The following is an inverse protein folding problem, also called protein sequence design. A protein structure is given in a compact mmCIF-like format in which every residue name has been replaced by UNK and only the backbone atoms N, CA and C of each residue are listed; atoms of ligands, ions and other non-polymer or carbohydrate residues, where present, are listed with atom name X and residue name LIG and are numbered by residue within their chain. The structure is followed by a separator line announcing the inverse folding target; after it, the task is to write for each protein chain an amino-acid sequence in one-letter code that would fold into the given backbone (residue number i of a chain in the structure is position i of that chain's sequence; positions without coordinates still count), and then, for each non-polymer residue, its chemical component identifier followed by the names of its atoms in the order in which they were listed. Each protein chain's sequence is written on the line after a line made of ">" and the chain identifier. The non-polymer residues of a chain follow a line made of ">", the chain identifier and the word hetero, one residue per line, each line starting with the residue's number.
data_IF_468219766959
#
_entry.id   IF_468219766959
#
_cell.length_a   1.000
_cell.length_b   1.000
_cell.length_c   1.000
_cell.angle_alpha   90.00
_cell.angle_beta   90.00
_cell.angle_gamma   90.00
#
_symmetry.space_group_name_H-M   'P 1'
#
loop_
_entity.id
_entity.type
_entity.pdbx_description
1 polymer ?
#
# COMPACT_ATOMS: atom_id res chain seq x y z
N UNK A 1 51.20 50.04 6.52
CA UNK A 1 52.08 49.59 5.26
C UNK A 1 52.80 48.11 5.69
N UNK A 2 51.80 47.03 5.10
CA UNK A 2 52.36 45.85 5.10
C UNK A 2 51.71 44.86 4.16
N UNK A 3 51.24 45.40 3.18
CA UNK A 3 51.84 44.56 1.41
C UNK A 3 51.63 43.31 1.99
N UNK A 4 50.76 42.80 1.18
CA UNK A 4 50.05 41.51 0.16
C UNK A 4 50.94 41.07 -0.55
N UNK A 5 51.55 39.94 -0.24
CA UNK A 5 52.27 39.07 -1.47
C UNK A 5 52.46 37.63 -0.82
N UNK A 6 51.67 36.35 -0.56
CA UNK A 6 51.71 35.65 -0.91
C UNK A 6 50.33 34.97 -1.89
N UNK A 7 50.93 35.33 -3.27
CA UNK A 7 50.39 35.24 -4.47
C UNK A 7 51.67 34.56 -5.00
N UNK A 8 51.56 33.12 -5.70
CA UNK A 8 52.34 32.33 -6.48
C UNK A 8 53.14 31.54 -5.30
N UNK A 9 52.64 30.39 -4.81
CA UNK A 9 52.86 29.25 -6.16
C UNK A 9 52.06 27.53 -5.50
N UNK A 10 51.07 27.60 -6.57
CA UNK A 10 50.43 26.63 -6.03
C UNK A 10 49.38 25.97 -7.21
N UNK A 11 49.24 26.63 -8.52
CA UNK A 11 48.54 26.38 -9.55
C UNK A 11 49.36 25.62 -10.61
N UNK A 12 49.60 24.12 -10.78
CA UNK A 12 50.27 24.24 -11.66
C UNK A 12 50.47 22.80 -11.67
N UNK A 13 49.01 21.84 -12.19
CA UNK A 13 48.83 20.43 -13.05
C UNK A 13 47.77 20.52 -13.03
N UNK A 14 47.07 20.96 -14.36
CA UNK A 14 45.54 20.46 -14.25
C UNK A 14 44.77 21.45 -15.79
N UNK A 15 45.55 21.64 -16.38
CA UNK A 15 44.99 22.19 -18.09
C UNK A 15 45.81 21.54 -19.12
N UNK A 16 45.02 20.64 -19.73
CA UNK A 16 45.31 20.04 -21.47
C UNK A 16 44.81 18.88 -21.31
N UNK A 17 44.03 18.34 -21.56
CA UNK A 17 42.87 17.32 -22.47
C UNK A 17 41.57 18.06 -23.19
N UNK A 18 42.52 19.11 -24.36
CA UNK A 18 42.15 19.35 -25.43
C UNK A 18 40.99 18.17 -26.30
N UNK A 19 40.44 18.72 -27.21
CA UNK A 19 39.62 18.32 -28.46
C UNK A 19 38.82 16.69 -28.49
N UNK A 20 37.72 16.70 -28.21
CA UNK A 20 36.76 15.95 -28.35
C UNK A 20 35.50 15.58 -29.01
N UNK A 21 35.69 16.34 -30.22
CA UNK A 21 33.85 16.01 -30.82
C UNK A 21 32.63 16.97 -30.34
N UNK A 22 32.42 18.37 -30.71
CA UNK A 22 31.16 18.25 -31.56
C UNK A 22 30.19 17.21 -32.34
N UNK A 23 29.70 16.07 -31.23
CA UNK A 23 29.32 15.22 -32.24
C UNK A 23 27.30 15.13 -31.55
N UNK A 24 27.15 15.92 -33.10
CA UNK A 24 25.29 15.48 -33.07
C UNK A 24 24.40 16.18 -31.96
N UNK A 25 23.96 17.07 -31.66
CA UNK A 25 22.40 17.55 -31.42
C UNK A 25 21.67 16.78 -32.14
N UNK A 26 21.16 15.51 -32.20
CA UNK A 26 20.21 14.79 -32.51
C UNK A 26 19.14 14.86 -32.51
N UNK A 27 18.47 15.96 -32.43
CA UNK A 27 16.70 16.71 -32.44
C UNK A 27 16.51 15.51 -32.61
N UNK A 28 15.87 14.37 -31.92
CA UNK A 28 14.47 13.36 -32.11
C UNK A 28 13.86 14.71 -32.02
N UNK A 29 13.07 14.29 -33.00
CA UNK A 29 11.40 14.98 -32.78
C UNK A 29 10.89 14.32 -33.10
N UNK A 30 10.25 14.25 -31.45
CA UNK A 30 9.33 13.15 -31.29
C UNK A 30 8.20 13.39 -32.15
N UNK A 31 8.10 12.16 -32.65
CA UNK A 31 6.88 12.27 -33.78
C UNK A 31 5.77 12.34 -33.13
N UNK A 32 5.05 13.33 -32.79
CA UNK A 32 3.58 13.75 -32.31
C UNK A 32 2.72 12.71 -32.96
N UNK A 33 2.37 11.42 -33.00
CA UNK A 33 1.42 11.08 -33.46
C UNK A 33 0.45 12.21 -33.35
N UNK A 34 -0.18 12.39 -34.71
CA UNK A 34 -1.25 13.13 -34.61
C UNK A 34 -2.48 12.85 -33.97
N UNK A 35 -3.07 13.02 -32.99
CA UNK A 35 -4.20 12.98 -32.05
C UNK A 35 -4.95 11.84 -33.09
N UNK A 36 -5.59 10.59 -32.82
CA UNK A 36 -6.98 10.04 -33.43
C UNK A 36 -8.04 11.07 -34.33
N UNK A 37 -8.51 11.47 -35.22
CA UNK A 37 -9.25 11.80 -35.71
C UNK A 37 -10.55 11.05 -35.28
N UNK A 38 -11.58 12.03 -35.06
CA UNK A 38 -12.58 11.48 -34.47
C UNK A 38 -13.06 10.49 -35.47
N UNK A 39 -13.63 9.60 -35.19
CA UNK A 39 -14.50 8.57 -36.01
C UNK A 39 -15.59 9.23 -36.38
N UNK A 40 -15.98 9.10 -38.02
CA UNK A 40 -17.22 9.75 -37.71
C UNK A 40 -18.54 8.83 -38.05
N UNK A 41 -19.76 9.35 -37.10
CA UNK A 41 -20.49 8.38 -36.53
C UNK A 41 -21.40 7.86 -37.89
N UNK A 42 -21.47 6.52 -37.92
CA UNK A 42 -22.35 5.57 -39.09
C UNK A 42 -23.36 6.49 -39.03
N UNK A 43 -23.28 7.23 -40.53
CA UNK A 43 -24.66 7.86 -40.82
C UNK A 43 -25.58 7.10 -41.51
N UNK A 44 -26.98 7.00 -41.49
CA UNK A 44 -27.90 6.15 -41.98
C UNK A 44 -28.06 6.95 -43.06
N UNK A 45 -28.62 5.90 -44.28
CA UNK A 45 -28.60 6.39 -45.31
C UNK A 45 -30.49 6.24 -45.89
N UNK A 46 -31.42 7.08 -46.44
CA UNK A 46 -32.54 6.70 -46.90
C UNK A 46 -32.55 5.25 -46.87
N UNK A 47 -31.87 4.20 -47.68
CA UNK A 47 -32.02 3.09 -47.94
C UNK A 47 -31.90 2.35 -46.82
N UNK A 48 -31.92 2.70 -45.26
CA UNK A 48 -31.52 2.04 -43.91
C UNK A 48 -30.17 1.44 -43.92
N UNK A 49 -29.42 1.69 -45.16
CA UNK A 49 -27.93 1.26 -44.93
C UNK A 49 -27.08 2.27 -44.21
N UNK A 50 -26.28 1.60 -43.30
CA UNK A 50 -25.17 2.01 -42.25
C UNK A 50 -23.87 1.59 -43.13
N UNK A 51 -23.59 3.80 -43.33
CA UNK A 51 -22.06 3.62 -43.87
C UNK A 51 -21.25 4.21 -43.19
N UNK A 52 -20.64 4.10 -43.97
CA UNK A 52 -19.09 4.85 -43.51
C UNK A 52 -17.59 5.26 -44.30
N UNK A 53 -17.38 6.43 -44.59
CA UNK A 53 -16.77 6.82 -45.66
C UNK A 53 -14.81 6.34 -45.00
N UNK A 54 -14.23 5.74 -45.85
CA UNK A 54 -12.63 5.53 -45.37
C UNK A 54 -11.70 6.68 -45.28
N UNK A 55 -11.44 7.00 -44.39
CA UNK A 55 -9.98 7.85 -43.96
C UNK A 55 -8.90 7.86 -43.93
N UNK A 56 -8.00 8.69 -44.16
CA UNK A 56 -6.53 8.16 -44.75
C UNK A 56 -6.39 7.54 -43.57
N UNK A 57 -5.37 6.40 -43.78
CA UNK A 57 -4.43 4.98 -42.65
C UNK A 57 -5.84 4.55 -42.58
N UNK A 58 -7.06 4.27 -42.73
CA UNK A 58 -7.73 3.32 -42.02
C UNK A 58 -7.69 1.86 -42.79
N UNK A 59 -7.55 0.86 -42.17
CA UNK A 59 -7.67 -0.30 -42.23
C UNK A 59 -8.99 -1.15 -42.19
N UNK A 60 -9.20 -2.22 -43.86
CA UNK A 60 -10.37 -3.14 -43.20
C UNK A 60 -10.84 -3.52 -41.59
N UNK A 61 -10.24 -3.87 -41.47
CA UNK A 61 -9.73 -4.62 -39.97
C UNK A 61 -10.05 -3.43 -38.71
N UNK A 62 -9.49 -2.48 -38.65
CA UNK A 62 -10.09 -1.20 -37.90
C UNK A 62 -11.37 -0.92 -38.25
N UNK A 63 -12.27 -0.29 -39.08
CA UNK A 63 -12.99 -0.05 -39.48
C UNK A 63 -14.00 -1.42 -39.00
N UNK A 64 -14.16 -2.94 -39.25
CA UNK A 64 -14.66 -3.55 -38.67
C UNK A 64 -14.49 -3.92 -37.25
N UNK A 65 -13.39 -3.50 -36.30
CA UNK A 65 -13.36 -3.96 -35.10
C UNK A 65 -14.16 -2.70 -33.95
N UNK A 66 -14.15 -1.14 -34.82
CA UNK A 66 -15.02 0.00 -34.52
C UNK A 66 -16.39 -0.28 -34.95
N UNK A 67 -17.13 -0.61 -35.48
CA UNK A 67 -18.31 -0.74 -36.36
C UNK A 67 -18.75 -2.12 -35.02
N UNK A 68 -18.43 -3.20 -34.55
CA UNK A 68 -18.56 -4.21 -34.65
C UNK A 68 -19.02 -4.88 -35.23
N UNK A 69 -18.46 -5.09 -36.55
CA UNK A 69 -18.83 -6.19 -37.51
C UNK A 69 -17.49 -6.96 -38.00
N UNK A 70 -17.66 -8.03 -37.83
CA UNK A 70 -17.20 -9.54 -38.74
C UNK A 70 -16.50 -8.66 -39.65
N UNK A 71 -15.04 -8.98 -39.96
CA UNK A 71 -14.53 -8.73 -41.39
C UNK A 71 -15.02 -9.15 -42.59
N UNK A 72 -15.46 -10.41 -42.44
CA UNK A 72 -16.08 -11.58 -43.19
C UNK A 72 -17.53 -10.90 -43.78
N UNK A 73 -18.42 -10.27 -43.18
CA UNK A 73 -19.16 -9.87 -43.19
C UNK A 73 -19.48 -8.70 -43.98
N UNK A 74 -18.47 -7.93 -43.20
CA UNK A 74 -18.19 -6.17 -44.14
C UNK A 74 -17.36 -6.67 -45.16
N UNK A 75 -16.76 -7.80 -45.92
CA UNK A 75 -16.21 -8.02 -47.26
C UNK A 75 -17.64 -8.29 -48.22
N UNK A 76 -18.41 -9.41 -47.49
CA UNK A 76 -19.68 -9.64 -48.48
C UNK A 76 -20.85 -8.64 -48.51
N UNK A 77 -20.70 -7.58 -47.40
CA UNK A 77 -21.51 -6.36 -47.79
C UNK A 77 -20.96 -5.43 -49.03
N UNK A 78 -19.57 -5.56 -48.66
CA UNK A 78 -19.24 -4.46 -49.78
C UNK A 78 -18.78 -4.76 -51.13
N UNK A 79 -18.95 -6.35 -51.35
CA UNK A 79 -18.24 -7.06 -52.28
C UNK A 79 -16.72 -7.27 -52.53
N UNK A 80 -15.53 -7.09 -51.25
CA UNK A 80 -14.70 -7.02 -51.38
C UNK A 80 -14.06 -8.11 -51.51
N UNK A 81 -13.05 -8.32 -52.60
CA UNK A 81 -12.35 -9.29 -52.46
C UNK A 81 -10.76 -9.93 -51.93
N UNK A 82 -10.73 -7.98 -51.08
CA UNK A 82 -9.52 -7.94 -50.66
C UNK A 82 -9.81 -7.16 -49.57
N UNK A 83 -8.67 -7.18 -48.40
CA UNK A 83 -8.71 -6.39 -47.11
C UNK A 83 -8.15 -4.99 -47.29
N UNK A 84 -7.76 -4.60 -49.14
CA UNK A 84 -7.18 -2.96 -48.83
C UNK A 84 -8.30 -2.37 -49.24
N UNK A 85 -8.71 -1.44 -48.42
CA UNK A 85 -9.40 -0.27 -48.32
C UNK A 85 -8.71 1.44 -49.16
N UNK A 86 -9.54 2.25 -49.60
CA UNK A 86 -9.07 3.31 -50.01
C UNK A 86 -9.64 4.61 -49.63
N UNK A 87 -8.42 5.87 -49.31
CA UNK A 87 -9.52 6.83 -48.39
C UNK A 87 -10.44 7.32 -49.42
N UNK A 88 -11.34 7.25 -48.89
CA UNK A 88 -12.72 8.16 -49.38
C UNK A 88 -13.63 7.02 -50.01
N UNK A 89 -13.10 5.78 -50.04
CA UNK A 89 -14.35 4.54 -50.22
C UNK A 89 -15.26 4.54 -49.09
N UNK A 90 -16.45 4.14 -49.90
CA UNK A 90 -17.83 4.08 -48.70
C UNK A 90 -17.83 2.88 -48.30
N UNK A 91 -18.28 2.38 -47.49
CA UNK A 91 -18.25 0.83 -46.84
C UNK A 91 -19.90 0.44 -46.42
N UNK A 92 -20.40 0.08 -46.69
CA UNK A 92 -21.87 -0.38 -46.08
C UNK A 92 -21.35 -1.58 -44.92
N UNK A 93 -21.61 -0.94 -43.71
CA UNK A 93 -21.79 -1.64 -42.16
C UNK A 93 -22.70 -2.76 -41.78
N UNK A 94 -24.03 -2.47 -42.22
CA UNK A 94 -25.16 -3.12 -42.57
C UNK A 94 -26.54 -2.50 -42.82
N UNK A 95 -27.51 -3.07 -42.99
CA UNK A 95 -28.78 -2.56 -42.78
C UNK A 95 -29.66 -2.06 -41.55
N UNK A 96 -29.89 -1.52 -41.03
CA UNK A 96 -30.61 -1.22 -39.78
C UNK A 96 -32.34 -1.63 -40.84
N UNK A 97 -32.51 -2.46 -40.69
CA UNK A 97 -33.87 -3.06 -40.71
C UNK A 97 -34.73 -2.48 -39.70
N UNK A 98 -35.78 -1.38 -40.21
CA UNK A 98 -36.90 -0.81 -39.40
C UNK A 98 -37.80 -2.17 -38.37
N UNK A 99 -36.94 -3.14 -37.39
CA UNK A 99 -37.84 -3.73 -36.92
C UNK A 99 -39.28 -2.72 -36.07
N UNK A 100 -40.15 -3.74 -37.17
CA UNK A 100 -41.79 -3.42 -36.48
C UNK A 100 -41.98 -3.27 -34.73
N UNK A 101 -42.02 -2.04 -34.54
CA UNK A 101 -42.35 -1.60 -33.29
C UNK A 101 -43.30 -2.26 -32.82
N UNK A 102 -44.57 -2.95 -32.07
CA UNK A 102 -45.57 -3.17 -31.83
C UNK A 102 -46.06 -1.95 -31.52
N UNK A 103 -47.66 -1.90 -32.09
CA UNK A 103 -48.20 -0.97 -32.17
C UNK A 103 -48.46 -0.28 -31.09
N UNK A 104 -48.63 1.28 -30.44
CA UNK A 104 -48.82 1.66 -29.16
C UNK A 104 -50.26 1.52 -28.74
N UNK A 105 -50.46 0.22 -28.09
CA UNK A 105 -51.36 -0.35 -27.19
C UNK A 105 -51.72 0.97 -26.13
N UNK A 106 -52.59 1.57 -25.92
CA UNK A 106 -53.07 2.86 -24.49
C UNK A 106 -52.05 2.73 -23.26
N UNK A 107 -51.40 3.66 -23.45
CA UNK A 107 -50.24 3.77 -22.27
C UNK A 107 -50.93 2.97 -20.87
N UNK A 108 -50.30 1.98 -20.45
CA UNK A 108 -50.00 1.76 -18.69
C UNK A 108 -49.45 3.20 -18.76
N UNK A 109 -49.89 4.34 -17.96
CA UNK A 109 -49.24 4.89 -16.62
C UNK A 109 -48.50 4.25 -16.25
N UNK A 110 -47.05 4.69 -16.63
CA UNK A 110 -45.89 4.08 -16.21
C UNK A 110 -45.97 3.94 -14.52
N UNK A 111 -46.04 2.38 -14.61
CA UNK A 111 -45.70 1.70 -13.18
C UNK A 111 -44.11 2.19 -12.73
N UNK A 112 -43.57 3.43 -11.83
CA UNK A 112 -42.73 3.44 -11.53
C UNK A 112 -41.45 2.07 -12.37
N UNK A 113 -40.70 2.22 -13.04
CA UNK A 113 -39.61 1.08 -12.48
C UNK A 113 -39.19 0.91 -11.14
N UNK A 114 -39.22 0.26 -10.78
CA UNK A 114 -38.67 -0.43 -9.15
C UNK A 114 -37.41 -0.16 -9.75
N UNK A 115 -36.39 0.72 -8.55
CA UNK A 115 -35.01 0.85 -8.99
C UNK A 115 -34.55 -1.11 -9.19
N UNK A 116 -33.70 -0.96 -9.98
CA UNK A 116 -33.05 -2.02 -10.25
C UNK A 116 -32.05 -2.56 -9.06
N UNK A 117 -32.23 -3.65 -8.04
CA UNK A 117 -31.73 -3.73 -6.91
C UNK A 117 -30.22 -3.36 -7.58
N UNK A 118 -29.82 -2.07 -6.46
CA UNK A 118 -28.25 -2.24 -6.52
C UNK A 118 -27.51 -3.87 -5.66
N UNK A 119 -26.55 -4.50 -6.31
CA UNK A 119 -26.00 -5.50 -5.62
C UNK A 119 -25.52 -5.48 -4.30
N UNK A 120 -26.54 -5.80 -3.45
CA UNK A 120 -26.27 -5.24 -2.42
C UNK A 120 -24.47 -5.65 -1.72
N UNK A 121 -23.72 -4.66 -1.22
CA UNK A 121 -22.41 -4.93 -0.67
C UNK A 121 -22.54 -6.14 0.26
N UNK A 122 -21.58 -7.18 -0.84
CA UNK A 122 -21.45 -8.60 0.21
C UNK A 122 -20.92 -8.26 1.70
N UNK A 123 -21.53 -8.80 2.48
CA UNK A 123 -20.77 -8.47 4.05
C UNK A 123 -20.10 -9.61 4.42
N UNK A 124 -19.19 -9.49 5.29
CA UNK A 124 -18.58 -10.46 6.07
C UNK A 124 -18.46 -10.81 7.26
N UNK A 125 -18.15 -11.26 8.42
CA UNK A 125 -17.91 -11.30 9.94
C UNK A 125 -16.56 -11.59 10.54
N UNK A 126 -16.68 -10.66 11.12
CA UNK A 126 -15.05 -10.48 12.09
C UNK A 126 -15.53 -11.07 13.06
N UNK A 127 -14.71 -12.56 13.65
CA UNK A 127 -14.66 -13.35 15.07
C UNK A 127 -13.48 -13.20 15.80
N UNK A 128 -13.30 -12.55 17.36
CA UNK A 128 -12.25 -11.96 17.77
C UNK A 128 -12.07 -12.57 19.29
N UNK A 129 -11.33 -13.84 19.69
CA UNK A 129 -10.82 -13.97 20.97
C UNK A 129 -9.59 -14.22 21.77
N UNK A 130 -9.25 -13.74 23.11
CA UNK A 130 -8.40 -14.14 23.44
C UNK A 130 -8.24 -15.30 23.95
N UNK A 131 -6.84 -16.02 24.18
CA UNK A 131 -6.86 -17.11 24.86
C UNK A 131 -5.48 -17.43 25.69
N UNK A 132 -5.48 -18.05 26.58
CA UNK A 132 -4.61 -18.53 27.51
C UNK A 132 -3.63 -19.30 26.94
N UNK A 133 -2.29 -18.40 26.11
CA UNK A 133 -0.96 -19.50 25.63
C UNK A 133 -0.20 -20.14 26.27
N UNK A 134 -0.47 -21.34 27.09
CA UNK A 134 0.38 -21.88 28.36
C UNK A 134 1.68 -22.05 27.89
N UNK A 135 1.74 -22.32 26.73
CA UNK A 135 2.90 -23.05 25.61
C UNK A 135 4.10 -22.14 24.74
N UNK A 136 3.55 -20.88 25.40
CA UNK A 136 3.80 -19.99 24.63
C UNK A 136 4.22 -19.92 23.12
N UNK A 137 3.07 -20.12 22.29
CA UNK A 137 3.75 -20.61 21.04
C UNK A 137 2.87 -19.75 19.79
N UNK A 138 2.07 -18.44 20.84
CA UNK A 138 1.03 -17.85 19.90
C UNK A 138 0.09 -18.13 18.62
N UNK A 139 -0.28 -19.68 19.43
CA UNK A 139 -1.19 -20.30 18.47
C UNK A 139 -2.01 -20.79 19.17
N UNK A 140 -3.89 -20.74 19.06
CA UNK A 140 -4.33 -21.47 19.91
C UNK A 140 -5.00 -22.73 19.51
N UNK A 141 -4.42 -23.59 20.69
CA UNK A 141 -4.83 -25.34 20.55
C UNK A 141 -6.26 -25.30 21.32
N UNK A 142 -6.98 -25.74 20.95
CA UNK A 142 -9.02 -26.10 21.13
C UNK A 142 -8.47 -27.28 21.79
N UNK A 143 -7.60 -28.22 22.09
CA UNK A 143 -7.61 -29.17 22.62
C UNK A 143 -6.98 -28.97 24.61
N UNK A 144 -6.10 -27.85 24.46
CA UNK A 144 -5.64 -27.96 25.80
C UNK A 144 -5.62 -26.17 26.04
N UNK A 145 -5.73 -25.11 25.30
CA UNK A 145 -5.85 -23.87 25.42
C UNK A 145 -7.21 -23.52 25.67
N UNK A 146 -7.78 -21.96 26.58
CA UNK A 146 -8.70 -21.77 26.90
C UNK A 146 -8.93 -20.60 26.60
N UNK A 147 -10.36 -19.88 26.59
CA UNK A 147 -10.86 -18.42 25.91
C UNK A 147 -10.73 -18.15 27.36
N UNK A 148 -10.07 -16.41 27.18
CA UNK A 148 -10.14 -15.79 28.33
C UNK A 148 -11.11 -14.78 28.22
N UNK A 149 -11.77 -14.33 29.13
CA UNK A 149 -12.76 -12.48 29.03
C UNK A 149 -12.23 -11.68 29.67
N UNK A 150 -12.74 -10.57 29.24
CA UNK A 150 -12.45 -8.88 29.63
C UNK A 150 -10.93 -8.48 28.96
N UNK A 151 -10.77 -8.96 27.71
CA UNK A 151 -10.23 -8.53 26.50
C UNK A 151 -10.73 -7.30 25.90
N UNK A 152 -10.53 -5.99 26.22
CA UNK A 152 -10.77 -4.94 25.09
C UNK A 152 -10.44 -5.14 23.40
N UNK A 153 -11.84 -4.97 22.74
CA UNK A 153 -11.57 -5.36 21.18
C UNK A 153 -11.83 -3.80 20.42
N UNK A 154 -10.91 -3.29 19.88
CA UNK A 154 -11.18 -1.87 18.69
C UNK A 154 -10.99 -2.78 17.45
N UNK A 155 -12.34 -2.97 16.88
CA UNK A 155 -12.43 -2.95 14.81
C UNK A 155 -12.77 -1.62 14.36
N UNK A 156 -12.17 -1.22 13.32
CA UNK A 156 -11.80 -0.17 12.72
C UNK A 156 -11.81 -0.19 11.18
N UNK A 157 -12.22 0.18 10.42
CA UNK A 157 -11.96 -0.33 8.94
C UNK A 157 -11.29 1.27 8.57
N UNK A 158 -10.44 1.06 7.63
CA UNK A 158 -9.46 2.40 6.58
C UNK A 158 -10.21 3.34 6.49
N UNK A 159 -11.27 3.53 6.29
CA UNK A 159 -12.28 4.83 5.85
C UNK A 159 -13.35 5.76 7.12
N UNK A 160 -12.76 5.00 8.39
CA UNK A 160 -13.31 5.32 9.94
C UNK A 160 -14.77 5.00 9.33
N UNK A 161 -15.49 4.36 8.83
CA UNK A 161 -16.98 4.02 8.74
C UNK A 161 -17.52 3.21 9.60
N UNK A 162 -16.60 2.27 10.04
CA UNK A 162 -16.53 1.24 10.84
C UNK A 162 -15.93 1.72 12.01
N UNK A 163 -16.50 1.83 13.22
CA UNK A 163 -15.13 1.96 14.54
C UNK A 163 -16.65 1.06 15.50
N UNK A 164 -16.25 -0.25 15.66
CA UNK A 164 -16.82 -0.89 16.99
C UNK A 164 -15.59 -1.57 17.83
N UNK A 165 -16.54 -1.19 19.30
CA UNK A 165 -16.16 -2.02 20.05
C UNK A 165 -16.66 -3.36 21.08
N UNK A 166 -15.97 -3.63 21.66
CA UNK A 166 -16.39 -5.69 22.44
C UNK A 166 -15.61 -5.77 23.81
N UNK A 167 -16.03 -6.37 24.03
CA UNK A 167 -14.85 -7.04 25.12
C UNK A 167 -14.98 -9.11 25.14
N UNK A 168 -14.18 -9.49 25.17
CA UNK A 168 -14.12 -11.10 24.91
C UNK A 168 -14.66 -11.65 26.10
N UNK A 169 -15.25 -13.07 25.90
CA UNK A 169 -15.94 -13.81 26.74
C UNK A 169 -15.14 -15.16 27.03
N UNK A 170 -14.91 -15.82 27.93
CA UNK A 170 -15.00 -16.86 28.41
C UNK A 170 -15.31 -18.39 27.81
N UNK A 171 -16.46 -18.10 27.07
CA UNK A 171 -17.23 -19.46 26.40
C UNK A 171 -17.67 -18.85 24.93
N UNK A 172 -17.49 -17.84 24.57
CA UNK A 172 -17.56 -17.73 22.60
C UNK A 172 -16.53 -16.37 22.16
N UNK A 173 -16.23 -16.89 21.12
CA UNK A 173 -16.07 -15.66 20.62
C UNK A 173 -16.92 -14.25 20.37
N UNK A 174 -16.24 -13.24 20.21
CA UNK A 174 -16.77 -12.05 20.25
C UNK A 174 -17.11 -11.66 18.24
N UNK A 175 -18.07 -11.81 18.20
CA UNK A 175 -18.56 -12.06 16.26
C UNK A 175 -19.10 -10.48 16.01
N UNK A 176 -18.32 -9.95 14.86
CA UNK A 176 -18.54 -8.14 14.89
C UNK A 176 -19.56 -8.81 13.12
N UNK A 177 -20.77 -8.63 13.03
CA UNK A 177 -21.79 -9.17 11.81
C UNK A 177 -21.76 -8.30 10.70
N UNK A 178 -22.02 -8.11 9.71
CA UNK A 178 -22.42 -7.12 8.88
C UNK A 178 -21.96 -6.11 8.30
N UNK A 179 -20.42 -6.89 8.10
CA UNK A 179 -19.54 -5.53 8.10
C UNK A 179 -19.22 -5.19 6.66
N UNK A 180 -18.86 -4.39 5.65
CA UNK A 180 -18.73 -4.57 4.73
C UNK A 180 -17.23 -4.43 3.99
N UNK A 181 -17.40 -5.71 3.00
CA UNK A 181 -15.94 -5.69 2.35
C UNK A 181 -15.01 -5.07 2.43
N UNK A 182 -13.68 -4.53 3.05
CA UNK A 182 -12.15 -3.88 2.57
C UNK A 182 -11.36 -4.29 4.24
N UNK A 183 -10.58 -3.32 4.25
CA UNK A 183 -9.49 -3.38 5.27
C UNK A 183 -9.72 -3.31 6.55
N UNK A 184 -9.40 -3.99 7.76
CA UNK A 184 -9.82 -3.36 8.87
C UNK A 184 -8.64 -4.01 9.80
N UNK A 185 -8.28 -2.65 11.03
CA UNK A 185 -6.98 -3.08 11.45
C UNK A 185 -8.42 -3.59 13.16
N UNK A 186 -7.56 -4.54 13.82
CA UNK A 186 -8.08 -5.04 14.98
C UNK A 186 -7.07 -4.74 16.00
N UNK A 187 -7.70 -3.60 17.15
CA UNK A 187 -6.80 -4.04 18.74
C UNK A 187 -7.11 -4.56 19.30
N UNK A 188 -6.52 -5.36 20.56
CA UNK A 188 -6.57 -5.58 21.67
C UNK A 188 -5.78 -5.11 22.74
N UNK A 189 -7.12 -5.15 24.00
CA UNK A 189 -6.24 -4.39 25.37
C UNK A 189 -5.89 -5.29 25.87
N UNK A 190 -5.53 -6.14 26.51
CA UNK A 190 -5.22 -6.65 26.85
C UNK A 190 -4.95 -6.98 28.67
N UNK A 191 -6.20 -7.60 29.28
CA UNK A 191 -6.96 -7.53 31.13
C UNK A 191 -5.46 -7.25 31.27
N UNK A 192 -5.58 -6.66 33.00
CA UNK A 192 -4.80 -6.28 34.27
C UNK A 192 -4.20 -7.99 34.28
N UNK A 193 -3.41 -8.14 34.68
CA UNK A 193 -2.79 -9.40 35.58
C UNK A 193 -2.18 -10.28 34.24
N UNK A 194 -2.54 -9.87 32.76
CA UNK A 194 -1.89 -10.84 31.94
C UNK A 194 -0.81 -10.23 31.28
N UNK A 195 0.09 -10.89 30.46
CA UNK A 195 0.90 -9.82 29.30
C UNK A 195 1.04 -10.87 28.06
N UNK A 196 0.65 -10.37 26.71
CA UNK A 196 0.61 -10.95 26.04
C UNK A 196 1.83 -11.72 24.94
N UNK A 197 1.34 -12.50 23.94
CA UNK A 197 1.90 -13.16 23.70
C UNK A 197 2.18 -13.16 21.79
N UNK A 198 0.84 -12.65 21.64
CA UNK A 198 0.25 -11.94 20.50
C UNK A 198 0.86 -10.95 19.68
N UNK A 199 1.05 -10.31 18.89
CA UNK A 199 0.85 -8.69 18.44
C UNK A 199 -0.54 -8.28 18.74
N UNK A 200 -0.84 -7.30 19.74
CA UNK A 200 -2.50 -6.89 19.90
C UNK A 200 -2.72 -5.83 18.58
N UNK A 201 -2.24 -5.81 17.49
CA UNK A 201 -2.86 -5.06 16.71
C UNK A 201 -2.82 -5.79 15.44
N UNK A 202 -3.74 -6.19 14.38
CA UNK A 202 -3.68 -6.89 12.96
C UNK A 202 -4.72 -6.60 12.24
N UNK A 203 -4.35 -5.79 10.53
CA UNK A 203 -4.77 -5.73 9.72
C UNK A 203 -4.60 -6.58 9.09
N UNK A 204 -6.56 -6.98 9.07
CA UNK A 204 -7.21 -7.93 8.31
C UNK A 204 -7.88 -7.43 6.62
N UNK A 205 -7.75 -8.24 6.03
CA UNK A 205 -8.77 -8.34 4.82
C UNK A 205 -9.91 -8.96 4.69
N UNK A 206 -11.31 -8.33 4.61
CA UNK A 206 -12.35 -8.69 4.80
C UNK A 206 -13.29 -9.00 3.20
N UNK A 207 -13.49 -9.92 2.75
CA UNK A 207 -14.46 -10.20 1.51
C UNK A 207 -15.63 -10.69 1.92
N UNK A 208 -16.48 -10.32 1.15
CA UNK A 208 -17.97 -10.03 1.02
C UNK A 208 -18.25 -11.73 1.78
N UNK A 209 -18.80 -12.19 2.69
CA UNK A 209 -19.72 -13.35 3.01
C UNK A 209 -18.45 -14.33 3.69
N UNK A 210 -17.12 -13.33 3.98
CA UNK A 210 -15.83 -14.50 4.75
C UNK A 210 -16.67 -14.32 6.52
N UNK A 211 -16.15 -15.42 7.11
CA UNK A 211 -16.21 -15.48 8.52
C UNK A 211 -14.65 -15.35 8.82
N UNK A 212 -14.31 -14.38 9.48
CA UNK A 212 -12.90 -14.59 9.62
C UNK A 212 -12.64 -14.35 11.10
N UNK A 213 -11.36 -15.84 11.43
CA UNK A 213 -11.22 -15.63 12.96
C UNK A 213 -10.06 -15.21 13.06
N UNK A 214 -9.63 -14.08 14.10
CA UNK A 214 -8.65 -13.08 14.61
C UNK A 214 -8.37 -13.84 15.92
N UNK A 215 -7.43 -14.23 16.32
CA UNK A 215 -6.78 -15.01 17.58
C UNK A 215 -5.72 -14.03 18.08
N UNK A 216 -6.17 -14.09 19.81
CA UNK A 216 -4.88 -13.54 20.58
C UNK A 216 -4.22 -13.66 21.73
N UNK A 217 -3.05 -14.37 22.01
CA UNK A 217 -2.90 -15.13 23.39
C UNK A 217 -2.33 -13.74 24.09
N UNK A 218 -2.41 -14.55 25.65
CA UNK A 218 -1.77 -14.13 26.67
C UNK A 218 -1.42 -15.49 27.97
N UNK A 219 -0.62 -14.71 28.22
CA UNK A 219 -0.49 -15.59 29.58
C UNK A 219 -0.23 -14.58 31.29
N UNK A 220 -0.21 -15.05 32.08
CA UNK A 220 -0.40 -14.46 33.51
C UNK A 220 0.83 -13.71 33.52
N UNK A 221 0.70 -12.73 33.98
CA UNK A 221 1.98 -12.04 34.42
C UNK A 221 2.59 -12.37 35.35
N UNK A 222 3.26 -13.38 35.72
CA UNK A 222 4.05 -14.07 36.59
C UNK A 222 4.65 -12.76 37.44
N UNK A 223 3.73 -13.00 38.44
CA UNK A 223 4.44 -12.00 39.63
C UNK A 223 5.64 -12.01 40.33
N UNK A 224 6.76 -11.58 39.67
CA UNK A 224 8.21 -11.50 39.73
C UNK A 224 8.29 -11.55 41.29
N UNK A 225 8.57 -12.84 42.34
CA UNK A 225 8.88 -12.95 43.45
C UNK A 225 9.64 -11.50 43.93
N UNK A 226 9.48 -10.44 44.25
CA UNK A 226 10.24 -9.48 44.84
C UNK A 226 11.17 -10.21 45.80
N UNK A 227 12.24 -10.35 44.82
CA UNK A 227 13.74 -10.66 45.30
C UNK A 227 13.74 -9.36 45.80
N UNK A 228 13.79 -8.85 47.33
CA UNK A 228 14.40 -8.18 48.20
C UNK A 228 15.73 -8.17 47.60
N UNK A 229 16.37 -7.47 47.13
CA UNK A 229 18.27 -7.41 46.66
C UNK A 229 18.81 -8.15 47.85
N UNK A 230 19.08 -9.42 47.91
CA UNK A 230 20.33 -9.99 48.81
C UNK A 230 21.45 -9.20 48.75
N UNK A 231 21.52 -8.08 49.63
CA UNK A 231 22.33 -6.85 49.80
C UNK A 231 23.61 -8.20 49.97
N UNK A 232 24.38 -8.97 48.70
CA UNK A 232 25.62 -8.26 48.63
C UNK A 232 25.94 -7.81 48.01
N UNK A 233 26.88 -6.49 48.91
CA UNK A 233 27.42 -5.34 48.30
C UNK A 233 28.56 -5.95 47.16
N UNK A 234 28.29 -6.32 46.53
CA UNK A 234 28.67 -6.12 44.80
C UNK A 234 29.41 -4.71 44.59
N UNK A 235 30.32 -4.20 44.94
CA UNK A 235 30.82 -3.21 44.63
C UNK A 235 31.05 -3.22 42.94
N UNK A 236 30.48 -2.22 42.24
CA UNK A 236 30.43 -2.36 41.18
C UNK A 236 32.02 -2.09 40.33
N UNK A 237 32.10 -2.77 39.38
CA UNK A 237 33.94 -2.73 39.05
C UNK A 237 34.44 -1.38 38.73
N UNK A 238 33.33 -0.76 37.82
CA UNK A 238 33.31 0.93 37.80
C UNK A 238 33.85 1.69 38.83
N UNK A 239 33.23 1.19 40.12
CA UNK A 239 33.46 2.26 40.87
C UNK A 239 35.03 1.85 41.98
N UNK A 240 35.55 0.28 41.60
CA UNK A 240 37.06 -0.10 42.08
C UNK A 240 37.87 0.74 40.91
N UNK A 241 37.66 0.89 39.45
CA UNK A 241 38.22 1.68 38.66
C UNK A 241 38.40 3.22 38.71
N UNK A 242 37.20 3.88 39.19
CA UNK A 242 37.14 5.02 39.13
C UNK A 242 38.02 5.36 40.63
N UNK A 243 37.82 4.75 41.89
CA UNK A 243 39.01 4.86 43.11
C UNK A 243 40.53 5.17 42.52
N UNK A 244 40.88 3.98 41.48
CA UNK A 244 42.07 3.79 40.99
C UNK A 244 42.36 4.86 40.49
N UNK A 245 41.70 5.52 39.78
CA UNK A 245 41.87 6.81 38.88
C UNK A 245 42.53 7.83 39.78
N UNK A 246 41.54 8.18 40.59
CA UNK A 246 41.32 8.97 41.54
C UNK A 246 42.93 9.19 42.28
N UNK A 247 43.41 7.61 43.01
CA UNK A 247 44.76 7.76 43.61
C UNK A 247 45.21 7.67 42.77
N UNK A 248 45.60 7.72 41.71
CA UNK A 248 46.56 7.78 40.33
C UNK A 248 46.54 9.40 40.14
N UNK A 249 45.67 9.81 40.61
CA UNK A 249 45.50 11.60 39.98
C UNK A 249 46.12 12.46 41.34
N UNK A 250 46.04 11.37 42.04
CA UNK A 250 46.17 12.34 43.38
C UNK A 250 48.09 11.80 43.50
N UNK A 251 48.37 10.96 43.07
CA UNK A 251 50.05 10.47 43.52
C UNK A 251 50.63 11.62 42.43
N UNK A 252 49.90 11.59 41.18
CA UNK A 252 50.98 12.22 40.30
C UNK A 252 50.76 13.97 40.95
N UNK A 253 49.58 14.29 41.25
CA UNK A 253 49.88 15.68 41.84
C UNK A 253 50.79 15.99 43.20
N UNK A 254 50.71 15.28 43.74
CA UNK A 254 51.60 14.86 44.87
C UNK A 254 53.41 15.17 44.66
N UNK A 255 53.32 13.80 43.67
CA UNK A 255 54.58 13.66 42.63
C UNK A 255 55.23 15.51 42.20
N UNK A 256 54.19 16.09 40.98
CA UNK A 256 54.69 17.23 40.94
C UNK A 256 54.73 17.96 41.51
N UNK A 257 54.13 18.25 42.73
CA UNK A 257 53.98 19.39 43.89
C UNK A 257 55.64 18.81 44.55
N UNK A 258 55.77 17.91 44.82
CA UNK A 258 57.09 17.41 45.12
C UNK A 258 58.51 18.26 44.49
N UNK A 259 58.64 17.74 42.89
CA UNK A 259 59.24 17.90 42.21
C UNK A 259 59.72 19.58 42.10
N UNK A 260 58.28 20.31 42.14
CA UNK A 260 58.27 21.75 41.72
C UNK A 260 58.80 22.51 42.71
N UNK A 261 59.12 21.94 44.25
CA UNK A 261 60.10 22.56 44.88
C UNK A 261 61.59 22.75 44.96
N UNK A 262 62.30 24.26 45.17
CA UNK A 262 62.85 24.31 44.60
C UNK A 262 64.40 23.99 45.56
N UNK A 263 65.16 23.76 45.30
CA UNK A 263 65.97 23.01 46.16
C UNK A 263 66.78 23.90 47.50
N UNK A 264 66.48 25.07 47.78
CA UNK A 264 66.77 25.88 48.52
C UNK A 264 66.29 25.52 50.52
N UNK A 265 65.25 24.51 50.30
CA UNK A 265 64.64 24.25 52.00
C UNK A 265 64.95 22.74 51.97
N UNK A 266 66.05 22.35 52.18
CA UNK A 266 66.61 20.80 53.03
C UNK A 266 67.49 21.99 53.87
N UNK A 267 67.35 21.97 55.01
CA UNK A 267 68.39 22.48 56.25
C UNK A 267 67.35 21.42 56.96
#
# INVERSE_FOLDING_TARGET
>A
MRSSRDWLWLLGLGALALSGLVRGLVFTSKAYAAPPTPFPTPTPREDGAIIYRVQPGDTLWRIAAIANVPIEQLRALNNLTSDVVTPGQVLILGYAVPEATPTPAATPTPTPLLPTPTPEPRKGTICVFLYEDDNGNARFDEDTEVYLAGGQVSLRNRDNTVDLTGTTSADEPLCFENLPEGEYNIAMGIPEGLNPTTATNWPVRLEGGDVLYVTFGAQPQDEQPWYAPQGGIGVPVFALVGVGLILLGLGLAWYAYRASRPPYLQS
#
